data_IF_091467939709
#
_entry.id   IF_091467939709
#
_cell.length_a   1.000
_cell.length_b   1.000
_cell.length_c   1.000
_cell.angle_alpha   90.00
_cell.angle_beta   90.00
_cell.angle_gamma   90.00
#
_symmetry.space_group_name_H-M   'P 1'
#
loop_
_entity.id
_entity.type
_entity.pdbx_description
1 polymer ?
#
# COMPACT_ATOMS: atom_id res chain seq x y z
N UNK A 1 10.44 2.87 14.68
CA UNK A 1 9.76 1.85 13.02
C UNK A 1 8.21 2.26 13.29
N UNK A 2 7.80 2.49 12.49
CA UNK A 2 6.34 2.53 12.11
C UNK A 2 5.81 1.10 11.78
N UNK A 3 4.60 1.15 12.36
CA UNK A 3 4.05 -0.38 12.38
C UNK A 3 2.85 -0.14 10.98
N UNK A 4 2.28 0.78 10.84
CA UNK A 4 1.38 1.33 9.68
C UNK A 4 2.01 1.17 8.46
N UNK A 5 3.56 1.08 8.10
CA UNK A 5 4.44 0.83 7.19
C UNK A 5 4.13 -0.45 6.69
N UNK A 6 4.01 -1.81 7.69
CA UNK A 6 4.12 -2.87 6.82
C UNK A 6 3.63 -3.45 5.86
N UNK A 7 3.98 -4.58 5.43
CA UNK A 7 3.16 -5.28 4.25
C UNK A 7 1.78 -5.44 4.76
N UNK A 8 0.72 -5.63 4.17
CA UNK A 8 -0.57 -6.22 4.56
C UNK A 8 -0.31 -7.57 4.88
N UNK A 9 -1.28 -7.47 6.31
CA UNK A 9 -1.37 -9.35 6.55
C UNK A 9 -2.17 -9.86 5.98
N UNK A 10 -1.91 -10.69 5.35
CA UNK A 10 -2.61 -12.14 4.80
C UNK A 10 -2.53 -12.91 5.38
N UNK A 11 -2.95 -12.68 6.87
CA UNK A 11 -3.64 -13.81 7.78
C UNK A 11 -3.05 -14.99 7.60
N UNK A 12 -3.75 -15.93 7.02
CA UNK A 12 -3.71 -17.63 7.09
C UNK A 12 -3.12 -17.65 5.56
N UNK A 13 -3.00 -16.31 4.93
CA UNK A 13 -1.95 -16.42 3.36
C UNK A 13 -0.59 -16.34 4.03
N UNK A 14 -0.19 -15.48 5.14
CA UNK A 14 1.11 -15.33 5.85
C UNK A 14 2.66 -16.33 5.83
N UNK A 15 3.29 -16.26 4.85
CA UNK A 15 4.40 -17.14 4.28
C UNK A 15 3.98 -18.08 3.18
N UNK A 16 2.66 -18.00 2.64
CA UNK A 16 2.58 -18.76 1.16
C UNK A 16 3.57 -18.26 0.22
N UNK A 17 3.34 -18.93 -1.13
CA UNK A 17 4.10 -18.55 -2.63
C UNK A 17 3.67 -17.64 -3.05
N UNK A 18 4.27 -16.53 -3.80
CA UNK A 18 3.45 -15.29 -4.39
C UNK A 18 2.70 -15.73 -5.27
N UNK A 19 2.39 -16.78 -5.88
CA UNK A 19 1.76 -17.49 -7.13
C UNK A 19 0.33 -17.77 -6.12
N UNK A 20 0.37 -18.03 -5.08
CA UNK A 20 -0.99 -18.25 -4.10
C UNK A 20 -1.32 -17.19 -3.78
N UNK A 21 -0.68 -15.85 -3.17
CA UNK A 21 -0.83 -14.66 -3.09
C UNK A 21 -1.37 -13.70 -3.97
N UNK A 22 -0.35 -13.64 -4.68
CA UNK A 22 -0.56 -12.31 -5.43
C UNK A 22 -1.99 -12.10 -6.52
N UNK A 23 -2.76 -13.99 -7.02
CA UNK A 23 -4.15 -13.22 -7.38
C UNK A 23 -5.43 -13.07 -6.52
N UNK A 24 -4.97 -13.52 -5.36
CA UNK A 24 -5.92 -12.90 -4.29
C UNK A 24 -5.72 -11.42 -3.85
N UNK A 25 -4.60 -10.90 -4.20
CA UNK A 25 -4.74 -9.84 -3.43
C UNK A 25 -5.67 -8.28 -4.22
N UNK A 26 -6.14 -8.77 -5.62
CA UNK A 26 -7.44 -7.83 -6.05
C UNK A 26 -8.58 -8.60 -5.70
N UNK A 27 -8.46 -9.24 -5.09
CA UNK A 27 -10.06 -9.67 -4.70
C UNK A 27 -9.99 -9.30 -3.12
N UNK A 28 -9.33 -9.40 -2.47
CA UNK A 28 -9.23 -8.67 -0.89
C UNK A 28 -8.88 -6.65 -0.68
N UNK A 29 -9.66 -6.33 -1.83
CA UNK A 29 -9.47 -5.03 -1.60
C UNK A 29 -10.82 -4.20 -0.41
N UNK A 30 -11.72 -4.76 -1.03
CA UNK A 30 -12.87 -5.05 0.22
C UNK A 30 -13.41 -5.76 0.99
N UNK A 31 -12.43 -6.70 1.06
CA UNK A 31 -12.72 -7.97 1.71
C UNK A 31 -11.62 -8.58 2.48
N UNK A 32 -11.36 -8.96 3.94
CA UNK A 32 -10.30 -9.23 4.47
C UNK A 32 -9.89 -10.41 4.02
N UNK A 33 -8.80 -10.74 3.81
CA UNK A 33 -8.08 -12.29 4.09
C UNK A 33 -8.19 -12.40 5.77
N UNK A 34 -8.46 -14.27 5.43
CA UNK A 34 -8.86 -14.82 6.72
C UNK A 34 -8.13 -14.62 7.68
N UNK A 35 -8.02 -14.04 8.71
CA UNK A 35 -7.37 -13.39 10.31
C UNK A 35 -6.41 -12.23 9.55
N UNK A 36 -6.38 -11.62 8.76
CA UNK A 36 -5.39 -10.70 7.78
C UNK A 36 -6.05 -9.28 7.57
N UNK A 37 -5.99 -8.73 6.84
CA UNK A 37 -6.34 -7.60 6.76
C UNK A 37 -7.15 -7.46 4.99
N UNK A 38 -8.23 -6.39 4.85
CA UNK A 38 -8.14 -5.89 3.62
C UNK A 38 -7.31 -4.80 2.69
N UNK A 39 -6.65 -4.66 1.55
CA UNK A 39 -6.09 -3.30 1.20
C UNK A 39 -6.83 -2.36 1.46
N UNK A 40 -8.27 -1.95 1.63
CA UNK A 40 -9.01 -0.58 2.12
C UNK A 40 -8.55 -0.67 3.89
N UNK A 41 -8.12 -1.82 4.52
CA UNK A 41 -7.49 -1.43 6.28
C UNK A 41 -6.32 -1.28 6.28
N UNK A 42 -5.57 -1.41 4.62
CA UNK A 42 -3.83 -1.30 4.41
C UNK A 42 -4.09 0.45 4.23
N UNK A 43 -5.16 1.10 3.54
CA UNK A 43 -5.29 2.09 3.14
C UNK A 43 -5.67 2.78 4.12
N UNK A 44 -6.85 2.92 5.54
CA UNK A 44 -6.84 3.62 6.40
C UNK A 44 -5.80 3.39 7.45
N UNK A 45 -4.56 3.00 7.46
CA UNK A 45 -4.01 2.95 8.22
C UNK A 45 -2.47 3.48 7.79
N UNK A 46 -2.55 3.65 6.66
CA UNK A 46 -1.51 4.33 5.53
C UNK A 46 -1.88 6.25 5.69
N UNK A 47 -3.24 6.16 5.63
CA UNK A 47 -4.10 7.49 5.72
C UNK A 47 -3.20 7.63 7.41
N UNK A 48 -3.91 7.34 8.17
CA UNK A 48 -3.74 7.55 9.38
C UNK A 48 -1.67 8.08 10.06
N UNK A 49 -0.85 7.25 9.22
CA UNK A 49 0.32 7.64 9.05
C UNK A 49 0.37 9.09 7.69
N UNK A 50 -0.31 9.24 7.06
CA UNK A 50 -0.30 10.74 5.98
C UNK A 50 -0.63 11.81 6.89
N UNK A 51 -1.51 11.44 7.62
CA UNK A 51 -1.90 12.63 8.68
C UNK A 51 -0.99 13.10 9.42
N UNK A 52 -0.59 12.34 10.32
CA UNK A 52 0.69 12.22 11.19
C UNK A 52 1.85 13.16 10.97
N UNK A 53 2.42 12.40 9.83
CA UNK A 53 3.19 12.91 9.16
C UNK A 53 3.15 14.62 8.84
N UNK A 54 1.61 15.14 8.18
CA UNK A 54 1.44 16.61 7.86
C UNK A 54 1.29 16.89 8.71
N UNK A 55 1.00 16.36 10.66
CA UNK A 55 0.99 17.93 11.74
C UNK A 55 2.19 17.75 12.12
N UNK A 56 2.74 17.08 11.83
CA UNK A 56 4.30 17.30 12.60
C UNK A 56 5.94 17.51 11.49
N UNK A 57 5.88 17.09 10.39
CA UNK A 57 6.75 17.45 9.11
C UNK A 57 6.07 18.22 8.04
N UNK A 58 5.22 18.99 8.72
CA UNK A 58 4.88 19.96 6.99
C UNK A 58 5.99 20.41 6.81
N UNK A 59 6.17 21.02 5.48
CA UNK A 59 6.94 20.87 4.97
C UNK A 59 8.09 20.87 4.59
N UNK A 60 8.35 19.38 5.38
CA UNK A 60 9.56 19.00 4.86
C UNK A 60 9.51 17.70 3.62
N UNK A 61 10.85 17.21 3.43
CA UNK A 61 10.90 15.98 2.46
C UNK A 61 11.40 14.97 3.44
N UNK A 62 10.19 13.84 3.38
CA UNK A 62 10.10 12.90 3.87
C UNK A 62 10.33 11.38 3.15
N UNK A 63 11.39 10.37 3.37
CA UNK A 63 11.62 9.62 2.38
C UNK A 63 10.79 8.18 3.48
N UNK A 64 10.11 7.46 2.61
CA UNK A 64 9.32 6.56 3.33
C UNK A 64 9.81 4.97 2.79
N UNK A 65 10.32 3.81 3.57
CA UNK A 65 10.69 2.10 3.23
C UNK A 65 9.27 1.55 3.51
N UNK A 66 8.88 1.04 2.66
CA UNK A 66 8.17 0.17 2.96
C UNK A 66 7.75 -0.97 2.00
N UNK A 67 6.39 -1.67 1.65
CA UNK A 67 6.17 -2.68 0.63
C UNK A 67 5.01 -2.41 -0.09
N UNK A 68 4.49 -3.32 -0.69
CA UNK A 68 3.65 -3.48 -2.10
C UNK A 68 2.00 -2.97 -1.50
N UNK A 69 1.97 -3.22 -0.61
CA UNK A 69 0.78 -2.62 -0.12
C UNK A 69 0.33 -1.27 0.34
N UNK A 70 1.25 -1.07 0.82
CA UNK A 70 1.62 0.03 1.13
C UNK A 70 1.43 1.39 0.17
N UNK A 71 2.11 1.03 -0.98
CA UNK A 71 2.99 2.02 -1.79
C UNK A 71 1.64 2.04 -2.82
N UNK A 72 0.51 0.59 -2.95
CA UNK A 72 -0.18 0.90 -3.84
C UNK A 72 -1.45 1.69 -2.82
N UNK A 73 -1.09 1.63 -1.82
CA UNK A 73 -2.31 2.90 -0.42
C UNK A 73 -2.05 4.37 -1.09
N UNK A 74 -0.88 4.32 -1.15
CA UNK A 74 -0.38 5.99 -1.58
C UNK A 74 -0.91 6.37 -2.75
N UNK A 75 -0.61 5.34 -3.87
CA UNK A 75 -0.78 5.55 -5.04
C UNK A 75 -2.71 5.98 -5.69
N UNK A 76 -2.99 5.14 -4.45
CA UNK A 76 -4.23 5.45 -4.15
C UNK A 76 -4.66 7.09 -3.60
N UNK A 77 -4.08 6.96 -2.54
CA UNK A 77 -4.19 8.17 -1.43
C UNK A 77 -4.23 9.61 -2.10
N UNK A 78 -2.61 9.26 -2.59
CA UNK A 78 -2.01 10.51 -2.90
C UNK A 78 -1.83 11.14 -4.44
N UNK A 79 -2.61 10.18 -5.47
CA UNK A 79 -2.30 9.83 -6.56
C UNK A 79 -3.57 10.19 -7.32
N UNK A 80 -4.53 10.03 -6.71
CA UNK A 80 -6.38 10.01 -6.80
C UNK A 80 -6.23 8.70 -8.02
N UNK A 81 -5.43 7.54 -7.69
CA UNK A 81 -5.85 6.66 -8.41
C UNK A 81 -7.17 5.18 -7.63
N UNK A 82 -7.83 4.80 -8.54
CA UNK A 82 -8.56 3.63 -8.12
C UNK A 82 -7.78 2.88 -7.47
N UNK A 83 -8.79 2.02 -6.69
CA UNK A 83 -7.84 0.63 -6.54
C UNK A 83 -7.26 0.02 -7.66
N UNK A 84 -8.32 -0.47 -9.02
CA UNK A 84 -8.13 -1.46 -10.39
C UNK A 84 -7.49 -0.14 -10.70
N UNK A 85 -6.89 0.84 -10.99
CA UNK A 85 -5.76 1.36 -11.60
C UNK A 85 -4.21 1.21 -10.72
N UNK A 86 -4.11 1.70 -9.29
CA UNK A 86 -3.16 1.28 -9.26
C UNK A 86 -2.45 -0.15 -8.74
N UNK A 87 -3.77 -0.88 -8.95
CA UNK A 87 -3.32 -2.73 -9.27
C UNK A 87 -3.02 -2.79 -10.51
N UNK A 88 -3.28 -2.06 -12.04
CA UNK A 88 -3.02 -2.18 -13.08
C UNK A 88 -1.72 -1.90 -13.21
N UNK A 89 -1.44 -0.37 -12.72
CA UNK A 89 -0.48 0.30 -13.05
C UNK A 89 1.03 -0.42 -12.09
N UNK A 90 0.89 -1.43 -11.57
CA UNK A 90 1.64 -1.86 -10.17
C UNK A 90 2.89 -2.25 -11.30
N UNK A 91 3.94 -1.53 -11.10
CA UNK A 91 5.82 -2.05 -11.99
C UNK A 91 5.61 -3.17 -11.70
N UNK A 92 5.20 -4.31 -10.57
CA UNK A 92 5.56 -5.47 -10.55
C UNK A 92 4.99 -6.38 -11.59
N UNK A 93 3.77 -5.60 -11.79
CA UNK A 93 2.91 -6.40 -12.71
C UNK A 93 3.31 -6.12 -14.17
N UNK A 94 3.51 -5.33 -14.56
CA UNK A 94 3.95 -4.88 -16.04
C UNK A 94 5.48 -4.31 -16.01
N UNK A 95 6.30 -4.89 -15.27
CA UNK A 95 7.87 -4.91 -15.35
C UNK A 95 8.43 -3.58 -15.60
N UNK A 96 7.59 -2.49 -15.40
CA UNK A 96 8.29 -1.31 -15.09
C UNK A 96 9.19 -1.02 -13.92
N UNK A 97 10.11 -1.08 -13.58
CA UNK A 97 10.60 -1.15 -12.58
C UNK A 97 11.27 0.52 -12.67
N UNK A 98 11.65 0.90 -11.13
CA UNK A 98 12.27 2.43 -10.95
C UNK A 98 12.86 2.61 -9.97
N UNK A 99 13.41 3.78 -9.51
CA UNK A 99 14.47 3.86 -8.20
C UNK A 99 13.58 3.72 -7.54
N UNK A 100 12.46 4.49 -7.25
CA UNK A 100 11.67 5.19 -6.17
C UNK A 100 10.21 5.83 -6.87
N UNK A 101 9.36 6.37 -6.36
CA UNK A 101 8.21 7.27 -6.24
C UNK A 101 8.14 8.33 -5.31
N UNK A 102 7.56 9.34 -5.90
CA UNK A 102 7.59 11.02 -5.46
C UNK A 102 6.12 11.34 -5.10
N UNK A 103 5.42 11.70 -4.25
CA UNK A 103 3.90 12.24 -3.73
C UNK A 103 4.05 12.99 -3.30
N UNK A 104 3.46 13.95 -3.71
CA UNK A 104 2.87 15.46 -2.92
C UNK A 104 1.79 15.48 -2.24
N UNK A 105 1.67 15.94 -1.04
CA UNK A 105 0.63 15.32 0.19
C UNK A 105 0.35 17.37 0.09
N UNK A 106 -0.95 17.52 -0.17
CA UNK A 106 -1.55 19.32 -0.58
C UNK A 106 -2.33 19.18 0.95
#
# INVERSE_FOLDING_TARGET
>A
IDKRLRECNYGDYNGKPSDIVEPLQEQMIYTRFPNGESYEDVKERIQSFLEDIKDRYDGKHIAIVAHKAPQLALDTILSNMTWEEAFTNDWRKIGKWKAGWVYTMN
#
